data_IF_781335492235
#
_entry.id   IF_781335492235
#
_cell.length_a   1.000
_cell.length_b   1.000
_cell.length_c   1.000
_cell.angle_alpha   90.00
_cell.angle_beta   90.00
_cell.angle_gamma   90.00
#
_symmetry.space_group_name_H-M   'P 1'
#
loop_
_entity.id
_entity.type
_entity.pdbx_description
1 polymer ?
#
# COMPACT_ATOMS: atom_id res chain seq x y z
N UNK A 1 -4.29 6.86 2.91
CA UNK A 1 -2.99 6.12 3.95
C UNK A 1 -2.02 5.79 2.92
N UNK A 2 -1.85 4.86 2.06
CA UNK A 2 -1.19 4.36 0.84
C UNK A 2 -0.13 5.98 0.55
N UNK A 3 -1.05 6.68 -0.16
CA UNK A 3 -0.61 7.76 -0.20
C UNK A 3 0.44 8.80 0.12
N UNK A 4 -0.01 8.96 1.53
CA UNK A 4 0.45 9.90 2.37
C UNK A 4 1.96 8.85 2.90
N UNK A 5 1.86 7.73 2.99
CA UNK A 5 2.61 6.97 3.13
C UNK A 5 4.27 7.03 2.17
N UNK A 6 3.49 6.63 0.92
CA UNK A 6 4.44 6.20 -0.11
C UNK A 6 5.05 7.63 -0.77
N UNK A 7 4.10 8.41 -1.24
CA UNK A 7 4.58 9.77 -2.12
C UNK A 7 4.74 11.05 -1.14
N UNK A 8 4.08 10.73 0.00
CA UNK A 8 4.34 12.27 0.93
C UNK A 8 5.49 12.08 1.83
N UNK A 9 5.20 11.01 3.01
CA UNK A 9 6.19 10.99 4.27
C UNK A 9 7.47 10.52 3.98
N UNK A 10 7.22 9.84 3.29
CA UNK A 10 8.61 8.68 2.51
C UNK A 10 9.19 9.23 1.64
N UNK A 11 8.66 10.61 0.84
CA UNK A 11 9.80 10.99 -0.24
C UNK A 11 10.79 12.14 0.41
N UNK A 12 12.08 11.70 -0.30
CA UNK A 12 12.95 13.01 -0.32
C UNK A 12 12.47 14.20 -0.33
N UNK A 13 11.79 14.55 -1.04
CA UNK A 13 11.43 15.96 -0.99
C UNK A 13 10.47 16.25 0.37
N UNK A 14 10.03 15.28 1.28
CA UNK A 14 9.62 15.89 2.50
C UNK A 14 10.75 15.54 3.68
N UNK A 15 11.36 14.07 3.31
CA UNK A 15 12.43 14.05 4.62
C UNK A 15 13.83 15.05 4.37
N UNK A 16 14.12 15.26 3.30
CA UNK A 16 15.23 16.47 3.23
C UNK A 16 14.43 17.84 2.56
N UNK A 17 13.54 17.95 2.94
CA UNK A 17 13.30 19.36 2.39
C UNK A 17 13.63 20.36 3.36
N UNK A 18 13.74 21.85 2.93
CA UNK A 18 14.39 22.87 3.50
C UNK A 18 15.92 22.42 4.47
N UNK A 19 15.85 22.72 5.84
CA UNK A 19 16.96 22.63 6.40
C UNK A 19 17.08 21.03 6.91
N UNK A 20 15.70 20.07 6.82
CA UNK A 20 15.18 18.91 8.20
C UNK A 20 16.52 18.08 7.69
N UNK A 21 17.42 17.94 6.84
CA UNK A 21 18.66 17.12 6.98
C UNK A 21 19.81 17.91 7.54
N UNK A 22 20.44 18.96 7.36
CA UNK A 22 21.04 19.39 8.08
C UNK A 22 21.14 19.87 9.72
N UNK A 23 19.42 19.96 9.90
CA UNK A 23 19.08 20.15 10.93
C UNK A 23 19.28 18.55 11.98
N UNK A 24 18.98 16.96 11.06
CA UNK A 24 19.25 15.93 11.83
C UNK A 24 20.81 15.68 12.06
N UNK A 25 21.49 16.03 10.72
CA UNK A 25 23.14 16.52 11.05
C UNK A 25 23.47 17.08 12.32
N UNK A 26 22.86 18.13 12.47
CA UNK A 26 23.35 18.44 13.55
C UNK A 26 22.72 18.52 15.04
N UNK A 27 21.72 17.20 14.70
CA UNK A 27 20.64 17.08 15.99
C UNK A 27 19.91 18.41 16.53
N UNK A 28 19.37 19.49 15.50
CA UNK A 28 18.80 20.43 15.98
C UNK A 28 16.87 20.13 15.90
N UNK A 29 16.46 19.88 17.15
CA UNK A 29 15.66 19.20 17.63
C UNK A 29 14.34 20.42 17.11
N UNK A 30 13.60 19.95 16.76
CA UNK A 30 11.92 20.90 17.30
C UNK A 30 11.92 21.34 18.49
N UNK A 31 11.56 22.72 18.83
CA UNK A 31 11.77 23.60 19.54
C UNK A 31 9.86 22.67 20.99
N UNK A 32 10.62 22.35 21.90
CA UNK A 32 10.17 21.87 22.76
C UNK A 32 9.68 20.28 22.54
N UNK A 33 10.31 19.50 21.60
CA UNK A 33 10.67 18.23 21.12
C UNK A 33 11.28 17.96 21.25
N UNK A 34 11.34 16.49 21.50
CA UNK A 34 12.62 15.14 21.54
C UNK A 34 12.77 14.43 20.42
N UNK A 35 12.56 15.25 18.93
CA UNK A 35 13.15 14.75 18.06
C UNK A 35 13.20 15.71 16.94
N UNK A 36 13.59 15.45 15.87
CA UNK A 36 13.88 16.73 14.96
C UNK A 36 13.08 16.05 13.73
N UNK A 37 12.98 17.39 12.77
CA UNK A 37 12.11 17.39 11.96
C UNK A 37 11.35 15.97 11.08
N UNK A 38 13.09 15.39 10.11
CA UNK A 38 12.70 14.40 9.54
C UNK A 38 12.47 13.05 10.30
N UNK A 39 12.72 12.95 11.86
CA UNK A 39 12.80 11.44 12.56
C UNK A 39 10.95 11.86 12.51
N UNK A 40 10.51 13.57 12.99
CA UNK A 40 9.12 13.25 13.47
C UNK A 40 8.10 12.89 11.46
N UNK A 41 8.65 13.38 10.23
CA UNK A 41 8.26 12.71 8.99
C UNK A 41 8.27 11.31 9.31
N UNK A 42 9.18 10.65 9.28
CA UNK A 42 9.60 9.59 9.61
C UNK A 42 8.53 8.61 10.12
N UNK A 43 7.98 8.91 11.49
CA UNK A 43 6.93 8.67 12.49
C UNK A 43 5.56 8.87 11.75
N UNK A 44 5.73 9.85 11.28
CA UNK A 44 4.36 10.18 10.96
C UNK A 44 3.97 8.98 9.45
N UNK A 45 4.60 8.74 8.50
CA UNK A 45 4.79 7.78 7.74
C UNK A 45 4.12 6.21 8.35
N UNK A 46 4.97 5.99 9.69
CA UNK A 46 4.55 4.84 10.74
C UNK A 46 2.93 4.94 10.99
N UNK A 47 2.87 6.43 11.63
CA UNK A 47 1.92 6.35 12.77
C UNK A 47 0.17 5.81 11.35
N UNK A 48 0.73 6.53 10.58
CA UNK A 48 -0.78 5.89 9.38
C UNK A 48 -1.38 4.63 9.21
N UNK A 49 0.04 3.65 9.48
CA UNK A 49 -0.47 2.33 9.18
C UNK A 49 0.03 1.61 11.08
N UNK A 50 0.13 1.95 12.08
CA UNK A 50 0.46 1.70 13.49
C UNK A 50 0.19 2.63 14.53
N UNK A 51 -0.48 3.79 13.77
CA UNK A 51 -1.20 4.61 14.96
C UNK A 51 -2.05 4.05 15.27
N UNK A 52 -2.87 3.08 15.17
CA UNK A 52 -4.09 2.79 15.77
C UNK A 52 -4.07 1.29 17.12
N UNK A 53 -2.49 0.98 17.27
CA UNK A 53 -2.20 -0.61 17.72
C UNK A 53 -2.43 -0.13 18.80
N UNK A 54 -2.44 -1.00 20.21
CA UNK A 54 -2.39 -0.55 21.80
C UNK A 54 -1.10 -0.61 21.93
N UNK A 55 -0.23 -1.52 21.14
CA UNK A 55 1.15 -1.34 21.28
C UNK A 55 1.82 -1.31 20.22
N UNK A 56 2.60 -0.06 19.70
CA UNK A 56 3.04 -0.24 18.30
C UNK A 56 4.13 -0.40 18.42
N UNK A 57 5.16 -0.76 19.43
CA UNK A 57 6.51 -1.97 19.66
C UNK A 57 6.07 -3.29 19.33
N UNK A 58 4.62 -4.08 19.62
CA UNK A 58 4.06 -5.16 19.23
C UNK A 58 3.16 -5.13 18.33
N UNK A 59 3.01 -4.60 17.08
CA UNK A 59 1.88 -4.74 16.11
C UNK A 59 0.36 -6.32 16.17
N UNK A 60 -0.48 -5.86 16.46
CA UNK A 60 -1.34 -6.82 16.03
C UNK A 60 -2.41 -7.07 14.80
N UNK A 61 -1.91 -5.89 14.41
CA UNK A 61 -2.65 -5.63 12.77
C UNK A 61 -4.52 -5.72 13.30
N UNK A 62 -5.12 -5.48 12.04
CA UNK A 62 -6.51 -5.36 12.15
C UNK A 62 -7.19 -4.41 13.38
N UNK A 63 -6.58 -3.33 13.32
CA UNK A 63 -6.89 -2.46 14.25
C UNK A 63 -7.26 -1.20 13.54
N UNK A 64 -7.45 -0.91 12.56
CA UNK A 64 -8.07 -0.04 11.92
C UNK A 64 -9.12 -1.22 10.48
N UNK A 65 -10.08 -0.51 10.02
CA UNK A 65 -11.30 -0.34 9.03
C UNK A 65 -10.66 -0.26 7.59
N UNK A 66 -9.16 -0.01 7.47
CA UNK A 66 -8.08 0.56 6.99
C UNK A 66 -6.52 -0.23 5.95
N UNK A 67 -5.46 0.38 6.42
CA UNK A 67 -4.68 -0.26 5.69
C UNK A 67 -4.23 -1.10 6.72
N UNK A 68 -4.47 -1.13 8.21
CA UNK A 68 -4.13 -2.30 9.37
C UNK A 68 -4.68 -3.94 8.71
N UNK A 69 -5.71 -3.35 8.70
CA UNK A 69 -6.67 -4.78 8.42
C UNK A 69 -6.24 -5.44 6.97
N UNK A 70 -5.91 -4.69 5.87
CA UNK A 70 -5.59 -5.26 4.77
C UNK A 70 -4.19 -5.56 4.73
N UNK A 71 -2.93 -4.92 6.02
CA UNK A 71 -2.01 -5.71 5.79
C UNK A 71 -2.06 -7.62 6.55
N UNK A 72 -3.18 -7.13 7.30
CA UNK A 72 -3.77 -8.90 8.39
C UNK A 72 -4.08 -10.05 7.30
N UNK A 73 -4.67 -9.30 6.24
CA UNK A 73 -5.99 -10.44 5.66
C UNK A 73 -4.60 -10.64 4.59
N UNK A 74 -3.56 -9.92 4.13
CA UNK A 74 -2.17 -10.31 2.93
C UNK A 74 -1.44 -11.38 3.58
N UNK A 75 -1.30 -11.26 5.05
CA UNK A 75 -0.40 -12.10 5.81
C UNK A 75 -0.51 -13.03 6.05
N UNK A 76 -2.10 -13.37 6.72
CA UNK A 76 -3.10 -14.44 6.34
C UNK A 76 -3.10 -15.57 4.85
N UNK A 77 -2.37 -15.02 3.78
CA UNK A 77 -2.52 -15.78 2.88
C UNK A 77 -0.95 -16.30 2.46
N UNK A 78 -1.10 -17.55 2.28
CA UNK A 78 0.42 -18.01 2.32
C UNK A 78 1.59 -17.53 1.28
N UNK A 79 1.25 -17.41 0.12
CA UNK A 79 1.36 -16.36 -0.99
C UNK A 79 2.51 -15.09 -0.78
N UNK A 80 1.84 -14.66 0.20
CA UNK A 80 2.41 -13.58 1.13
C UNK A 80 2.58 -13.32 2.10
N UNK A 81 2.79 -14.38 2.92
CA UNK A 81 3.05 -14.11 4.07
C UNK A 81 4.94 -13.51 4.46
N UNK A 82 4.80 -13.18 5.78
CA UNK A 82 5.77 -12.50 5.74
C UNK A 82 5.82 -10.95 5.11
N UNK A 83 4.84 -10.63 4.86
CA UNK A 83 5.08 -8.79 4.59
C UNK A 83 4.53 -8.13 5.30
N UNK A 84 3.99 -8.45 6.88
CA UNK A 84 3.62 -7.41 7.57
C UNK A 84 5.32 -7.38 8.36
N UNK A 85 6.00 -8.24 8.87
CA UNK A 85 7.12 -8.07 9.70
C UNK A 85 8.26 -7.57 8.59
N UNK A 86 8.20 -7.45 7.54
CA UNK A 86 8.39 -6.99 6.35
C UNK A 86 8.58 -5.25 6.13
N UNK A 87 7.04 -4.77 6.09
CA UNK A 87 7.02 -3.80 6.18
C UNK A 87 7.46 -2.88 7.64
N UNK A 88 7.12 -3.97 8.77
CA UNK A 88 7.46 -3.24 10.33
C UNK A 88 8.98 -3.45 10.69
N UNK A 89 9.57 -4.22 9.69
CA UNK A 89 10.92 -4.00 10.64
C UNK A 89 11.58 -2.75 9.47
N UNK A 90 11.10 -2.66 8.48
CA UNK A 90 11.69 -1.39 7.32
C UNK A 90 11.48 -0.40 8.28
N UNK A 91 10.26 0.03 8.73
CA UNK A 91 10.32 1.43 9.24
C UNK A 91 11.17 1.79 10.21
N UNK A 92 11.37 0.59 11.22
CA UNK A 92 11.98 0.37 12.50
C UNK A 92 13.60 0.35 11.75
N UNK A 93 13.91 0.00 10.98
CA UNK A 93 15.15 0.17 10.13
C UNK A 93 15.57 1.65 9.82
N UNK A 94 14.48 2.11 8.81
CA UNK A 94 14.76 3.35 8.55
C UNK A 94 14.91 3.98 9.15
N UNK A 95 13.99 4.13 10.72
CA UNK A 95 14.13 5.12 11.81
C UNK A 95 15.22 5.26 12.40
N UNK A 96 16.27 4.04 12.64
CA UNK A 96 17.09 3.80 13.63
C UNK A 96 18.57 4.43 12.59
N UNK A 97 18.01 4.39 10.74
CA UNK A 97 19.31 4.67 10.00
C UNK A 97 18.95 6.42 9.86
N UNK A 98 17.77 6.86 9.96
CA UNK A 98 17.96 8.16 10.44
C UNK A 98 18.72 8.61 11.68
N UNK A 99 18.46 8.16 13.07
CA UNK A 99 19.27 8.62 13.92
C UNK A 99 20.63 8.62 13.71
N UNK A 100 21.34 7.69 13.00
CA UNK A 100 22.25 7.18 12.58
C UNK A 100 23.07 8.61 11.42
N UNK A 101 22.23 9.08 10.91
CA UNK A 101 22.75 9.94 9.79
C UNK A 101 22.78 9.07 8.36
N UNK A 102 22.29 7.71 8.36
CA UNK A 102 22.78 6.57 7.53
C UNK A 102 22.01 6.72 6.57
N UNK A 103 21.50 7.97 5.69
CA UNK A 103 20.27 8.19 4.48
C UNK A 103 20.60 7.22 3.52
N UNK A 104 21.27 6.60 3.12
CA UNK A 104 21.27 5.52 2.07
C UNK A 104 20.87 4.28 2.89
N UNK A 105 20.90 3.95 3.94
CA UNK A 105 19.72 2.81 4.59
C UNK A 105 18.08 3.16 4.46
N UNK A 106 18.16 4.08 4.98
CA UNK A 106 17.04 5.46 4.83
C UNK A 106 16.49 5.35 3.87
N UNK A 107 16.78 5.35 2.79
CA UNK A 107 16.29 5.53 1.27
C UNK A 107 16.33 3.75 0.63
N UNK A 108 17.05 2.89 1.36
CA UNK A 108 16.58 1.23 1.24
C UNK A 108 15.71 1.20 1.82
N UNK A 109 15.37 1.67 3.15
CA UNK A 109 13.73 1.17 3.89
C UNK A 109 13.08 1.63 3.49
N UNK A 110 12.80 3.12 2.86
CA UNK A 110 11.63 3.69 2.15
C UNK A 110 11.11 2.63 0.79
N UNK A 111 12.34 2.55 0.05
CA UNK A 111 11.93 1.50 -0.73
C UNK A 111 11.19 0.40 -0.95
N UNK A 112 11.88 -0.31 0.40
CA UNK A 112 11.01 -1.46 0.48
C UNK A 112 9.85 -1.17 1.44
N UNK A 113 9.35 0.05 1.95
CA UNK A 113 8.11 -0.05 2.24
C UNK A 113 7.33 0.02 1.12
N UNK A 114 7.71 1.13 0.01
CA UNK A 114 7.22 1.42 -0.57
C UNK A 114 6.52 0.59 -1.99
N UNK A 115 7.59 -0.55 -2.07
CA UNK A 115 7.47 -1.65 -2.75
C UNK A 115 6.15 -2.71 -2.34
N UNK A 116 6.34 -2.92 -0.75
CA UNK A 116 5.39 -4.10 -0.10
C UNK A 116 3.96 -3.08 0.35
N UNK A 117 3.98 -2.09 0.37
CA UNK A 117 2.91 -1.46 1.05
C UNK A 117 1.79 -1.00 -0.49
N UNK A 118 2.83 -0.91 -1.63
CA UNK A 118 2.02 -0.84 -3.01
C UNK A 118 1.54 -2.47 -3.60
N UNK A 119 2.02 -3.41 -2.89
CA UNK A 119 1.69 -5.28 -2.93
C UNK A 119 0.14 -5.56 -2.23
N UNK A 120 -0.19 -4.35 -1.62
CA UNK A 120 -1.42 -4.94 -0.68
C UNK A 120 -2.59 -4.43 -1.63
N UNK A 121 -2.90 -3.50 -1.98
CA UNK A 121 -3.71 -2.86 -2.78
C UNK A 121 -3.87 -3.87 -4.27
N UNK A 122 -2.64 -3.96 -4.56
CA UNK A 122 -2.79 -4.98 -5.69
C UNK A 122 -3.76 -6.23 -5.36
N UNK A 123 -3.09 -7.04 -4.63
CA UNK A 123 -3.13 -8.57 -4.25
C UNK A 123 -5.17 -8.25 -3.69
N UNK A 124 -5.55 -7.12 -3.01
CA UNK A 124 -6.75 -7.27 -2.67
C UNK A 124 -7.80 -7.07 -3.97
N UNK A 125 -6.86 -6.31 -4.79
CA UNK A 125 -7.71 -6.06 -6.49
C UNK A 125 -8.25 -7.21 -6.68
N UNK A 126 -6.84 -7.75 -6.88
CA UNK A 126 -7.58 -9.25 -7.72
C UNK A 126 -8.23 -10.27 -6.68
N UNK A 127 -7.89 -9.82 -5.46
CA UNK A 127 -8.71 -11.51 -4.20
C UNK A 127 -10.33 -10.74 -5.01
N UNK A 128 -10.68 -9.37 -4.81
CA UNK A 128 -11.86 -9.41 -4.88
C UNK A 128 -12.57 -9.23 -6.39
N UNK A 129 -11.86 -9.11 -7.16
CA UNK A 129 -12.46 -9.54 -8.54
C UNK A 129 -12.80 -10.60 -9.01
N UNK A 130 -11.89 -11.60 -7.93
CA UNK A 130 -12.04 -12.74 -8.38
C UNK A 130 -12.90 -13.67 -7.79
N UNK A 131 -13.16 -13.33 -6.36
CA UNK A 131 -14.65 -13.74 -5.39
C UNK A 131 -15.74 -13.50 -5.91
N UNK A 132 -16.15 -11.75 -6.48
CA UNK A 132 -17.03 -10.61 -7.49
C UNK A 132 -17.38 -11.79 -8.57
N UNK A 133 -16.17 -12.41 -8.83
CA UNK A 133 -16.42 -13.43 -10.56
C UNK A 133 -16.96 -14.78 -10.13
N UNK A 134 -16.64 -15.16 -9.27
CA UNK A 134 -17.41 -16.62 -8.41
C UNK A 134 -18.70 -16.43 -8.40
N UNK A 135 -19.46 -15.34 -7.90
CA UNK A 135 -20.54 -15.47 -7.11
C UNK A 135 -21.37 -14.22 -8.28
N UNK A 136 -20.93 -14.06 -9.54
CA UNK A 136 -21.93 -13.42 -10.81
C UNK A 136 -23.25 -13.64 -10.72
N UNK A 137 -23.40 -15.24 -10.85
CA UNK A 137 -24.77 -15.68 -11.36
C UNK A 137 -25.44 -16.05 -10.36
N UNK A 138 -24.64 -17.24 -9.03
CA UNK A 138 -24.93 -17.61 -7.55
C UNK A 138 -25.99 -16.68 -6.86
N UNK A 139 -24.64 -15.47 -6.74
CA UNK A 139 -25.48 -14.83 -5.47
C UNK A 139 -24.72 -13.41 -6.23
N UNK A 140 -25.61 -12.43 -6.78
CA UNK A 140 -25.12 -10.82 -7.36
C UNK A 140 -25.20 -10.16 -6.11
N UNK A 141 -26.10 -10.40 -5.28
CA UNK A 141 -25.48 -9.62 -3.81
C UNK A 141 -24.08 -9.79 -3.19
N UNK A 142 -23.49 -10.47 -3.26
CA UNK A 142 -22.07 -11.09 -2.47
C UNK A 142 -21.33 -10.94 -3.76
N UNK A 143 -21.39 -10.89 -5.43
CA UNK A 143 -20.58 -10.63 -6.49
C UNK A 143 -20.34 -9.20 -6.53
N UNK A 144 -21.56 -8.43 -6.14
CA UNK A 144 -21.49 -6.81 -6.65
C UNK A 144 -21.01 -6.15 -4.91
N UNK A 145 -20.75 -6.65 -3.61
CA UNK A 145 -19.93 -6.51 -2.18
C UNK A 145 -18.62 -6.90 -2.89
N UNK A 146 -18.21 -7.59 -3.24
CA UNK A 146 -17.08 -7.70 -4.01
C UNK A 146 -16.24 -6.98 -4.95
N UNK A 147 -17.14 -7.05 -5.89
CA UNK A 147 -16.51 -6.06 -6.72
C UNK A 147 -16.63 -4.38 -6.76
N UNK A 148 -16.88 -4.22 -5.74
CA UNK A 148 -17.48 -2.44 -5.16
C UNK A 148 -16.11 -2.32 -4.18
N UNK A 149 -15.64 -3.67 -3.25
CA UNK A 149 -14.46 -3.55 -2.59
C UNK A 149 -13.20 -3.42 -3.85
N UNK A 150 -13.17 -4.62 -5.25
CA UNK A 150 -12.63 -3.95 -5.88
C UNK A 150 -12.26 -2.91 -6.56
N UNK A 151 -13.21 -2.55 -7.14
CA UNK A 151 -12.99 -1.18 -7.45
C UNK A 151 -12.35 0.32 -6.60
N UNK A 152 -12.53 0.26 -5.49
CA UNK A 152 -11.80 1.13 -4.43
C UNK A 152 -10.15 0.49 -4.39
N UNK A 153 -9.54 -0.51 -4.32
CA UNK A 153 -8.90 -1.08 -4.58
C UNK A 153 -7.41 -0.52 -5.80
N UNK A 154 -8.77 -1.38 -7.28
CA UNK A 154 -8.07 -0.69 -8.76
C UNK A 154 -8.01 0.93 -8.33
N UNK A 155 -8.75 1.67 -7.68
CA UNK A 155 -8.81 3.04 -7.97
C UNK A 155 -7.64 3.43 -6.89
N UNK A 156 -7.40 2.41 -6.08
CA UNK A 156 -5.78 3.05 -5.52
C UNK A 156 -4.66 2.69 -5.87
N UNK A 157 -4.30 1.61 -6.45
CA UNK A 157 -3.27 1.95 -7.58
C UNK A 157 -2.52 2.93 -7.90
N UNK A 158 -3.39 3.77 -8.14
CA UNK A 158 -2.32 5.45 -8.62
C UNK A 158 -1.93 6.16 -7.90
N UNK A 159 -2.43 5.29 -6.78
CA UNK A 159 -1.49 6.28 -5.39
C UNK A 159 -0.52 4.92 -4.75
N UNK A 160 -0.08 4.03 -5.31
CA UNK A 160 1.34 3.01 -5.35
C UNK A 160 2.43 3.87 -5.31
N UNK A 161 3.92 3.46 -5.24
CA UNK A 161 4.93 4.11 -5.56
C UNK A 161 5.91 2.83 -6.08
N UNK A 162 6.41 2.27 -7.22
CA UNK A 162 7.29 1.48 -7.80
C UNK A 162 8.89 2.34 -7.04
N UNK A 163 9.70 1.91 -6.48
CA UNK A 163 11.09 2.23 -6.40
C UNK A 163 11.75 2.28 -7.23
N UNK A 164 11.70 1.51 -8.20
CA UNK A 164 12.62 1.41 -9.24
C UNK A 164 12.47 2.37 -10.58
N UNK A 165 11.20 3.14 -10.69
CA UNK A 165 10.84 4.20 -11.67
C UNK A 165 10.36 5.28 -10.67
N UNK A 166 10.86 5.51 -9.91
CA UNK A 166 9.61 6.72 -8.94
C UNK A 166 8.29 6.76 -9.04
N UNK A 167 7.55 5.83 -9.93
CA UNK A 167 6.05 6.34 -10.28
C UNK A 167 5.47 5.54 -9.72
N UNK A 168 3.69 5.48 -9.69
CA UNK A 168 2.94 4.57 -9.41
C UNK A 168 2.76 3.30 -10.55
N UNK A 169 2.46 2.46 -10.23
CA UNK A 169 2.90 0.88 -10.70
C UNK A 169 1.67 0.93 -11.73
N UNK A 170 0.28 1.88 -11.57
CA UNK A 170 -0.45 2.06 -12.83
C UNK A 170 -0.80 3.34 -12.71
N UNK A 171 -0.93 4.27 -13.89
CA UNK A 171 -0.96 5.15 -13.91
C UNK A 171 -2.47 5.69 -14.05
N UNK A 172 -2.77 6.69 -13.69
CA UNK A 172 -4.50 7.13 -13.62
C UNK A 172 -5.05 6.73 -14.75
N UNK A 173 -4.71 7.23 -15.93
CA UNK A 173 -5.00 6.71 -17.33
C UNK A 173 -5.94 5.32 -17.40
N UNK A 174 -4.21 4.09 -17.13
CA UNK A 174 -4.50 2.89 -17.13
C UNK A 174 -6.13 2.64 -15.98
N UNK A 175 -5.54 2.93 -14.75
CA UNK A 175 -6.94 2.89 -13.71
C UNK A 175 -7.94 3.56 -14.00
N UNK A 176 -8.43 4.51 -14.54
CA UNK A 176 -9.60 5.05 -15.13
C UNK A 176 -10.15 4.24 -16.09
N UNK A 177 -8.89 3.44 -17.07
CA UNK A 177 -9.94 2.05 -18.04
C UNK A 177 -10.08 1.04 -17.52
N UNK A 178 -9.41 0.60 -15.85
CA UNK A 178 -10.25 -0.38 -15.55
C UNK A 178 -11.48 -0.18 -14.66
N UNK A 179 -11.32 0.66 -14.11
CA UNK A 179 -12.95 1.48 -13.94
C UNK A 179 -13.74 1.68 -14.87
N UNK A 180 -13.72 2.18 -16.05
CA UNK A 180 -14.38 2.33 -16.82
C UNK A 180 -15.17 0.84 -18.01
N UNK A 181 -13.98 0.05 -17.81
CA UNK A 181 -14.56 -1.46 -18.16
C UNK A 181 -15.69 -2.15 -17.30
N UNK A 182 -15.36 -2.27 -15.47
CA UNK A 182 -16.12 -2.34 -14.36
C UNK A 182 -17.17 -1.78 -14.73
N UNK A 183 -17.71 -0.71 -15.12
CA UNK A 183 -18.69 -0.14 -15.38
C UNK A 183 -19.51 0.37 -16.78
N UNK A 184 -18.95 -0.54 -17.71
CA UNK A 184 -19.67 -0.51 -19.02
C UNK A 184 -21.11 -1.10 -19.24
N UNK A 185 -22.04 -0.46 -19.77
CA UNK A 185 -23.53 -1.30 -19.28
C UNK A 185 -24.15 -0.59 -18.81
N UNK A 186 -24.68 -1.44 -17.74
CA UNK A 186 -25.25 -1.50 -16.59
C UNK A 186 -24.49 -1.90 -15.35
N UNK A 187 -22.87 -1.59 -15.79
CA UNK A 187 -22.09 -1.65 -15.22
C UNK A 187 -21.76 -2.93 -14.19
N UNK A 188 -21.66 -3.34 -12.75
CA UNK A 188 -21.49 -4.95 -12.85
C UNK A 188 -22.77 -5.70 -13.06
N UNK A 189 -24.31 -5.52 -13.43
CA UNK A 189 -24.73 -6.37 -14.23
C UNK A 189 -24.36 -6.52 -15.55
N UNK A 190 -23.62 -6.25 -16.55
CA UNK A 190 -23.20 -6.11 -17.61
C UNK A 190 -21.93 -7.03 -17.88
N UNK A 191 -20.97 -6.71 -16.28
CA UNK A 191 -19.47 -7.17 -16.50
C UNK A 191 -19.58 -8.77 -16.68
N UNK A 192 -18.50 -9.09 -17.55
CA UNK A 192 -18.38 -10.22 -17.94
C UNK A 192 -16.87 -10.96 -17.17
N UNK A 193 -17.04 -12.70 -16.96
CA UNK A 193 -15.46 -13.68 -16.22
C UNK A 193 -14.64 -12.61 -16.91
N UNK A 194 -14.68 -12.80 -18.22
CA UNK A 194 -13.67 -12.29 -18.97
C UNK A 194 -12.24 -11.43 -18.63
N UNK A 195 -13.94 -9.73 -18.45
CA UNK A 195 -13.12 -8.48 -18.03
C UNK A 195 -12.47 -8.58 -17.07
N UNK A 196 -13.33 -9.24 -15.67
CA UNK A 196 -12.46 -9.68 -14.08
C UNK A 196 -11.30 -10.25 -14.48
N UNK A 197 -11.12 -11.39 -14.86
CA UNK A 197 -10.28 -12.26 -15.34
C UNK A 197 -8.59 -11.44 -15.99
N UNK A 198 -8.93 -10.63 -17.25
CA UNK A 198 -7.93 -9.40 -17.86
C UNK A 198 -7.37 -8.25 -16.72
N UNK A 199 -8.77 -7.97 -16.40
CA UNK A 199 -8.07 -6.68 -15.17
C UNK A 199 -7.08 -7.24 -14.06
N UNK A 200 -7.60 -8.50 -13.55
CA UNK A 200 -6.57 -9.22 -12.18
C UNK A 200 -5.10 -9.96 -13.06
N UNK A 201 -5.15 -10.01 -14.20
CA UNK A 201 -4.63 -10.28 -14.48
C UNK A 201 -3.26 -9.76 -15.28
N UNK A 202 -3.88 -8.84 -15.52
CA UNK A 202 -2.78 -7.67 -15.83
C UNK A 202 -2.32 -6.67 -14.23
N UNK A 203 -2.99 -6.80 -13.32
CA UNK A 203 -2.93 -6.15 -11.86
C UNK A 203 -1.39 -7.43 -11.62
N UNK A 204 -1.90 -8.44 -11.56
CA UNK A 204 -1.06 -9.80 -11.31
C UNK A 204 0.43 -9.46 -11.45
N UNK A 205 0.49 -9.68 -13.24
CA UNK A 205 1.50 -9.58 -13.97
C UNK A 205 2.78 -7.99 -13.63
N UNK A 206 2.42 -7.08 -12.90
CA UNK A 206 2.46 -5.76 -12.82
C UNK A 206 3.31 -5.86 -11.83
N UNK A 207 2.80 -6.74 -10.99
CA UNK A 207 3.02 -6.44 -9.28
C UNK A 207 3.90 -8.06 -9.40
N UNK A 208 4.19 -9.12 -9.97
CA UNK A 208 5.34 -9.91 -10.41
C UNK A 208 4.71 -11.24 -9.37
N UNK A 209 3.04 -10.84 -9.23
CA UNK A 209 1.95 -12.23 -8.48
C UNK A 209 1.44 -13.21 -9.73
N UNK A 210 0.80 -14.17 -9.47
CA UNK A 210 -0.36 -14.59 -10.13
C UNK A 210 -1.75 -14.45 -10.05
N UNK A 211 -2.63 -14.53 -10.37
CA UNK A 211 -4.00 -14.62 -10.26
C UNK A 211 -4.77 -15.45 -8.95
N UNK A 212 -3.79 -16.32 -9.46
CA UNK A 212 -4.09 -17.56 -8.40
C UNK A 212 -3.96 -17.35 -7.15
N UNK A 213 -2.58 -16.70 -6.78
CA UNK A 213 -1.87 -16.85 -5.65
C UNK A 213 -2.61 -15.40 -4.62
N UNK A 214 -3.28 -14.71 -5.40
CA UNK A 214 -3.97 -13.94 -5.10
C UNK A 214 -5.51 -14.01 -4.62
N UNK A 215 -6.25 -15.24 -4.83
CA UNK A 215 -7.62 -15.54 -4.96
C UNK A 215 -8.02 -16.74 -4.03
N UNK A 216 -7.21 -17.03 -2.74
CA UNK A 216 -7.01 -17.78 -1.87
C UNK A 216 -7.60 -17.10 -0.43
#
# INVERSE_FOLDING_TARGET
MTDQILNNYLSTSVLDESTNRADNDNEVLVSGKSYTNMEHKWDEAFGYLYGAEPDATMPILDQDSFLSEYIDRVEGDADFAGIATTIYDAFKLGRAAIVEKNYSVRDEQAAIIRENVSLIPAVRAVFYLQNGKDNLTADPARAFHGLSEAYGFIYSLQFTRNPDTDAPYFSKTEVDTYLSQLMTGNGFWDVTPTTLDQISDDIAARFNFTTAQASN
#
